data_IF_212721951185
#
_entry.id   IF_212721951185
#
_cell.length_a   1.000
_cell.length_b   1.000
_cell.length_c   1.000
_cell.angle_alpha   90.00
_cell.angle_beta   90.00
_cell.angle_gamma   90.00
#
_symmetry.space_group_name_H-M   'P 1'
#
loop_
_entity.id
_entity.type
_entity.pdbx_description
1 polymer ?
#
# COMPACT_ATOMS: atom_id res chain seq x y z
N UNK A 1 -21.14 -0.27 -45.78
CA UNK A 1 -20.66 0.52 -44.50
C UNK A 1 -20.50 -0.40 -43.65
N UNK A 2 -18.97 -1.30 -43.36
CA UNK A 2 -19.01 -2.33 -42.21
C UNK A 2 -19.03 -1.14 -41.24
N UNK A 3 -20.17 -1.75 -40.27
CA UNK A 3 -20.22 -0.70 -38.67
C UNK A 3 -18.66 -1.91 -37.91
N UNK A 4 -18.40 -1.12 -37.20
CA UNK A 4 -17.28 -1.78 -36.01
C UNK A 4 -18.11 -1.43 -34.57
N UNK A 5 -18.77 -2.34 -34.02
CA UNK A 5 -19.40 -1.93 -32.70
C UNK A 5 -17.86 -2.40 -31.95
N UNK A 6 -18.13 -1.42 -31.25
CA UNK A 6 -17.09 -1.10 -29.73
C UNK A 6 -18.01 -1.73 -28.75
N UNK A 7 -17.83 -2.64 -27.75
CA UNK A 7 -18.11 -3.07 -26.83
C UNK A 7 -17.23 -2.60 -25.60
N UNK A 8 -18.18 -2.03 -24.56
CA UNK A 8 -17.46 -1.56 -23.35
C UNK A 8 -18.10 -2.46 -22.51
N UNK A 9 -16.59 -3.09 -21.57
CA UNK A 9 -17.25 -4.32 -20.44
C UNK A 9 -17.08 -3.47 -18.78
N UNK A 10 -17.82 -3.03 -18.28
CA UNK A 10 -17.78 -2.59 -17.01
C UNK A 10 -17.21 -3.40 -16.10
N UNK A 11 -17.32 -4.63 -16.00
CA UNK A 11 -16.08 -5.33 -15.21
C UNK A 11 -17.13 -6.16 -14.27
N UNK A 12 -16.95 -7.53 -13.33
CA UNK A 12 -17.68 -7.90 -12.53
C UNK A 12 -17.82 -7.27 -11.33
N UNK A 13 -18.81 -7.43 -10.87
CA UNK A 13 -18.67 -7.23 -9.51
C UNK A 13 -17.49 -7.03 -8.12
N UNK A 14 -16.85 -8.75 -8.54
CA UNK A 14 -15.81 -9.05 -7.74
C UNK A 14 -14.96 -8.61 -8.20
N UNK A 15 -14.59 -7.88 -9.74
CA UNK A 15 -13.85 -7.13 -9.85
C UNK A 15 -13.64 -6.20 -9.56
N UNK A 16 -14.82 -4.98 -8.81
CA UNK A 16 -15.16 -3.97 -8.33
C UNK A 16 -14.38 -4.07 -6.80
N UNK A 17 -14.88 -5.40 -6.03
CA UNK A 17 -14.50 -5.28 -4.92
C UNK A 17 -13.13 -5.79 -4.72
N UNK A 18 -12.49 -6.54 -5.56
CA UNK A 18 -11.23 -6.61 -5.89
C UNK A 18 -10.40 -5.17 -5.54
N UNK A 19 -10.73 -4.52 -6.46
CA UNK A 19 -10.54 -3.19 -6.60
C UNK A 19 -10.08 -2.16 -4.99
N UNK A 20 -10.94 -2.16 -4.86
CA UNK A 20 -11.65 -1.58 -3.34
C UNK A 20 -10.40 -1.97 -2.56
N UNK A 21 -10.68 -3.18 -2.25
CA UNK A 21 -9.58 -3.95 -1.38
C UNK A 21 -7.66 -3.36 -1.65
N UNK A 22 -7.90 -3.82 -2.68
CA UNK A 22 -6.41 -3.20 -3.15
C UNK A 22 -5.96 -1.51 -3.00
N UNK A 23 -7.39 -0.75 -2.89
CA UNK A 23 -7.17 0.81 -2.99
C UNK A 23 -7.14 1.16 -1.58
N UNK A 24 -7.62 0.29 -0.86
CA UNK A 24 -7.54 0.45 0.91
C UNK A 24 -6.88 0.09 1.53
N UNK A 25 -5.76 -1.51 0.83
CA UNK A 25 -4.19 -1.85 1.11
C UNK A 25 -3.25 -0.51 0.95
N UNK A 26 -3.78 -0.14 -0.24
CA UNK A 26 -2.62 1.17 -0.65
C UNK A 26 -2.61 2.50 0.01
N UNK A 27 -3.61 2.58 0.67
CA UNK A 27 -4.18 3.96 1.29
C UNK A 27 -3.24 3.64 3.06
N UNK A 28 -3.42 2.20 3.52
CA UNK A 28 -3.04 2.04 4.95
C UNK A 28 -1.76 1.89 4.80
N UNK A 29 -0.79 1.35 3.70
CA UNK A 29 0.53 1.75 3.30
C UNK A 29 1.28 3.01 3.60
N UNK A 30 0.10 3.30 2.79
CA UNK A 30 1.10 5.01 2.77
C UNK A 30 0.42 5.74 4.37
N UNK A 31 -0.70 5.74 4.85
CA UNK A 31 -0.83 5.76 6.26
C UNK A 31 0.56 5.57 7.41
N UNK A 32 0.93 4.18 7.21
CA UNK A 32 1.48 3.73 8.13
C UNK A 32 3.15 3.96 7.83
N UNK A 33 3.11 4.50 6.47
CA UNK A 33 4.45 5.13 6.37
C UNK A 33 4.70 6.38 6.78
N UNK A 34 3.80 7.42 6.89
CA UNK A 34 3.35 8.70 7.38
C UNK A 34 3.43 8.51 8.82
N UNK A 35 2.77 7.31 9.84
CA UNK A 35 2.99 7.22 10.65
C UNK A 35 4.61 7.11 11.42
N UNK A 36 5.22 6.21 10.76
CA UNK A 36 6.34 5.68 10.74
C UNK A 36 7.80 6.85 10.35
N UNK A 37 7.29 7.84 9.51
CA UNK A 37 8.55 9.17 9.57
C UNK A 37 8.07 9.64 10.65
N UNK A 38 7.14 10.38 11.53
CA UNK A 38 7.08 10.92 12.35
C UNK A 38 7.34 10.48 14.03
N UNK A 39 7.53 8.80 14.28
CA UNK A 39 7.38 8.29 15.24
C UNK A 39 9.35 9.01 15.34
N UNK A 40 9.34 8.76 16.88
CA UNK A 40 10.82 8.84 17.37
C UNK A 40 12.04 7.67 17.31
N UNK A 41 12.69 7.24 16.45
CA UNK A 41 13.80 6.18 16.13
C UNK A 41 14.58 5.52 17.48
N UNK A 42 14.06 6.12 18.88
CA UNK A 42 14.80 5.43 20.08
C UNK A 42 13.32 5.86 21.28
N UNK A 43 12.55 4.91 21.74
CA UNK A 43 11.99 5.19 23.00
C UNK A 43 12.73 4.07 24.45
N UNK A 44 12.40 4.96 25.62
CA UNK A 44 12.52 4.23 27.17
C UNK A 44 11.71 3.37 26.73
N UNK A 45 12.84 1.93 27.38
CA UNK A 45 12.12 0.66 28.04
C UNK A 45 11.25 1.02 29.17
N UNK A 46 11.12 0.03 30.00
CA UNK A 46 10.36 -0.29 31.09
C UNK A 46 11.51 0.17 32.65
N UNK A 47 12.65 0.50 32.04
CA UNK A 47 13.47 0.86 33.31
C UNK A 47 14.40 2.43 32.71
N UNK A 48 13.89 2.57 31.40
CA UNK A 48 14.25 3.82 31.41
C UNK A 48 15.90 4.10 30.07
N UNK A 49 15.74 2.87 29.51
CA UNK A 49 17.00 2.73 28.84
C UNK A 49 16.87 2.85 27.61
N UNK A 50 17.78 3.65 26.67
CA UNK A 50 16.69 3.60 24.89
C UNK A 50 17.20 2.10 24.21
N UNK A 51 15.50 2.15 23.58
CA UNK A 51 15.24 1.07 22.76
C UNK A 51 14.96 2.03 21.35
N UNK A 52 16.22 0.51 19.89
CA UNK A 52 15.48 1.17 18.88
C UNK A 52 13.72 0.59 18.88
N UNK A 53 12.65 1.91 18.25
CA UNK A 53 11.57 1.78 17.85
C UNK A 53 11.34 1.41 16.61
N UNK A 54 11.44 0.42 15.90
CA UNK A 54 11.56 -0.52 14.87
C UNK A 54 10.10 -0.56 14.39
N UNK A 55 9.25 -0.89 15.50
CA UNK A 55 7.71 -1.35 15.19
C UNK A 55 7.14 -0.52 13.98
N UNK A 56 6.92 0.76 14.36
CA UNK A 56 6.43 1.33 13.21
C UNK A 56 6.93 1.55 11.85
N UNK A 57 8.15 1.62 11.54
CA UNK A 57 8.91 1.03 10.45
C UNK A 57 8.36 -0.60 9.57
N UNK A 58 8.39 -1.36 10.30
CA UNK A 58 8.20 -3.35 10.25
C UNK A 58 6.76 -3.17 10.07
N UNK A 59 5.72 -2.27 10.75
CA UNK A 59 4.66 -2.19 10.18
C UNK A 59 4.32 -1.62 8.58
N UNK A 60 4.98 -0.33 8.61
CA UNK A 60 5.17 0.05 7.20
C UNK A 60 5.25 -1.05 6.38
N UNK A 61 6.08 -1.83 6.47
CA UNK A 61 7.02 -2.48 5.61
C UNK A 61 6.08 -3.97 5.40
N UNK A 62 5.58 -4.10 6.40
CA UNK A 62 4.59 -5.29 6.28
C UNK A 62 3.32 -5.00 5.30
N UNK A 63 2.86 -4.05 5.09
CA UNK A 63 1.70 -3.30 4.83
C UNK A 63 1.55 -3.36 3.47
N UNK A 64 2.93 -2.69 3.23
CA UNK A 64 3.23 -2.90 1.66
C UNK A 64 3.33 -3.75 0.96
N UNK A 65 4.05 -4.85 1.97
CA UNK A 65 4.06 -6.37 1.02
C UNK A 65 2.74 -6.94 1.02
N UNK A 66 1.64 -6.40 1.84
CA UNK A 66 0.18 -7.07 2.15
C UNK A 66 -0.45 -6.08 0.52
N UNK A 67 0.01 -4.69 0.65
CA UNK A 67 -0.50 -4.42 -1.14
C UNK A 67 -0.09 -5.39 -2.25
N UNK A 68 1.86 -5.41 -2.39
CA UNK A 68 2.11 -5.89 -3.60
C UNK A 68 1.40 -7.31 -3.23
N UNK A 69 1.49 -7.89 -2.32
CA UNK A 69 0.59 -9.43 -2.82
C UNK A 69 -0.76 -9.77 -3.03
N UNK A 70 -1.52 -8.36 -3.12
CA UNK A 70 -2.79 -8.15 -3.23
C UNK A 70 -3.16 -8.16 -4.75
N UNK A 71 -3.77 -9.78 -5.69
CA UNK A 71 -3.82 -9.30 -7.16
C UNK A 71 -4.53 -7.87 -7.81
N UNK A 72 -5.72 -6.92 -6.79
CA UNK A 72 -5.80 -5.56 -7.53
C UNK A 72 -4.52 -4.90 -7.17
N UNK A 73 -3.97 -4.76 -5.91
CA UNK A 73 -2.58 -4.14 -5.56
C UNK A 73 -1.59 -3.95 -6.12
N UNK A 74 -1.34 -5.42 -6.47
CA UNK A 74 -0.50 -5.17 -8.17
C UNK A 74 -0.45 -4.67 -9.19
N UNK A 75 -1.89 -4.74 -9.54
CA UNK A 75 -2.54 -4.01 -10.46
C UNK A 75 -2.35 -2.76 -11.19
N UNK A 76 -2.84 -2.32 -9.59
CA UNK A 76 -2.80 -0.62 -8.94
C UNK A 76 -1.37 0.02 -9.06
N UNK A 77 -0.29 -0.89 -8.33
CA UNK A 77 0.83 -0.39 -8.37
C UNK A 77 1.35 -0.70 -10.25
N UNK A 78 1.33 -1.29 -10.68
CA UNK A 78 1.78 -0.93 -12.05
C UNK A 78 1.28 -0.23 -13.01
N UNK A 79 -0.42 0.16 -12.95
CA UNK A 79 -0.62 1.75 -13.26
C UNK A 79 -0.16 2.65 -12.88
N UNK A 80 -0.15 2.64 -11.31
CA UNK A 80 0.31 3.95 -10.99
C UNK A 80 2.35 4.24 -11.20
N UNK A 81 3.00 3.31 -11.71
CA UNK A 81 4.51 3.00 -11.66
C UNK A 81 5.24 2.82 -10.31
N UNK A 82 4.18 2.47 -9.42
CA UNK A 82 5.27 1.81 -8.29
C UNK A 82 5.82 1.02 -7.90
N UNK A 83 6.98 0.86 -7.59
CA UNK A 83 8.05 -0.26 -7.22
C UNK A 83 7.68 -0.57 -5.86
N UNK A 84 7.90 -2.03 -5.37
CA UNK A 84 8.20 -2.27 -4.19
C UNK A 84 9.36 -0.82 -3.29
N UNK A 85 9.06 -0.57 -2.01
CA UNK A 85 9.66 0.61 -1.88
C UNK A 85 9.62 2.03 -1.93
N UNK A 86 8.80 1.96 -3.14
CA UNK A 86 8.71 3.41 -3.41
C UNK A 86 7.41 3.97 -2.91
N UNK A 87 7.07 3.84 -1.52
CA UNK A 87 6.06 4.18 -1.15
C UNK A 87 6.69 4.94 0.08
N UNK A 88 7.94 4.65 0.26
CA UNK A 88 9.06 5.20 1.63
C UNK A 88 9.16 6.52 0.95
N UNK A 89 9.52 6.57 -0.41
CA UNK A 89 10.44 8.00 -1.16
C UNK A 89 9.12 8.97 -1.72
N UNK A 90 7.62 8.66 -1.46
CA UNK A 90 6.86 9.88 -1.99
C UNK A 90 7.03 11.01 -0.29
N UNK A 91 7.59 12.18 -1.01
CA UNK A 91 7.66 13.37 -0.18
C UNK A 91 6.27 13.76 -0.23
#
# INVERSE_FOLDING_TARGET
MNKVALSLNAGSAAYWEELREGWALLREARRLFKVAKLCPLYIADADGEPQENTGPTDAAHDAEAAFFAHPAGARIARAQGLTFGSLIQSK
#
